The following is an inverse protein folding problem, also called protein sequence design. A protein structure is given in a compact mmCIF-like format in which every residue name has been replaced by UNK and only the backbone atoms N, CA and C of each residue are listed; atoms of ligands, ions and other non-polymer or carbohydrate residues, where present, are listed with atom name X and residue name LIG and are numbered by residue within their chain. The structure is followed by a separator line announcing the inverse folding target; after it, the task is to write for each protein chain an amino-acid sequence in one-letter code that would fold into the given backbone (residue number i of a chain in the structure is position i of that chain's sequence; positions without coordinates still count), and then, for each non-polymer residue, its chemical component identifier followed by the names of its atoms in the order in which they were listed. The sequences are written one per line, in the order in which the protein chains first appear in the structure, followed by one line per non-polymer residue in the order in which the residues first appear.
data_IF_691633007624
#
_entry.id   IF_691633007624
#
_cell.length_a   1.000
_cell.length_b   1.000
_cell.length_c   1.000
_cell.angle_alpha   90.00
_cell.angle_beta   90.00
_cell.angle_gamma   90.00
#
_symmetry.space_group_name_H-M   'P 1'
#
loop_
_entity.id
_entity.type
_entity.pdbx_description
1 polymer ?
#
# COMPACT_ATOMS: atom_id res chain seq x y z
N UNK A 1 23.27 -26.23 -10.63
CA UNK A 1 22.13 -26.74 -11.90
C UNK A 1 21.54 -25.61 -13.27
N UNK A 2 21.76 -25.55 -14.05
CA UNK A 2 21.78 -24.45 -14.94
C UNK A 2 20.34 -24.10 -15.38
N UNK A 3 20.46 -22.41 -14.72
CA UNK A 3 19.24 -21.56 -14.78
C UNK A 3 18.34 -21.53 -15.93
N UNK A 4 18.95 -22.05 -16.82
CA UNK A 4 18.57 -21.78 -18.38
C UNK A 4 17.72 -22.83 -18.56
N UNK A 5 17.71 -23.97 -18.04
CA UNK A 5 17.02 -25.32 -18.25
C UNK A 5 15.82 -25.39 -17.50
N UNK A 6 15.42 -24.38 -16.05
CA UNK A 6 14.39 -24.87 -15.81
C UNK A 6 13.19 -23.42 -16.22
N UNK A 7 13.65 -22.45 -16.77
CA UNK A 7 12.87 -21.47 -17.48
C UNK A 7 12.24 -22.17 -18.75
N UNK A 8 12.80 -22.63 -19.61
CA UNK A 8 12.28 -23.64 -20.54
C UNK A 8 11.16 -25.21 -20.54
N UNK A 9 11.26 -25.60 -19.22
CA UNK A 9 10.76 -26.30 -18.85
C UNK A 9 8.88 -26.36 -18.40
N UNK A 10 8.85 -24.78 -17.92
CA UNK A 10 7.67 -24.58 -17.37
C UNK A 10 6.42 -24.00 -18.03
N UNK A 11 6.75 -23.84 -19.24
CA UNK A 11 5.78 -23.86 -19.83
C UNK A 11 4.16 -24.89 -20.12
N UNK A 12 4.45 -25.55 -19.44
CA UNK A 12 3.69 -26.99 -19.76
C UNK A 12 2.75 -27.80 -18.31
N UNK A 13 2.54 -27.02 -17.79
CA UNK A 13 1.84 -27.56 -16.15
C UNK A 13 1.02 -26.36 -15.97
N UNK A 14 -0.13 -26.53 -17.32
CA UNK A 14 -1.00 -25.80 -16.69
C UNK A 14 -2.33 -26.76 -16.85
N UNK A 15 -3.23 -26.71 -15.34
CA UNK A 15 -4.94 -26.55 -15.09
C UNK A 15 -5.25 -27.25 -14.24
N UNK A 16 -4.45 -26.83 -13.02
CA UNK A 16 -4.89 -27.31 -11.59
C UNK A 16 -5.16 -25.90 -10.90
N UNK A 17 -6.33 -25.45 -10.66
CA UNK A 17 -7.02 -24.69 -9.34
C UNK A 17 -5.70 -23.27 -9.41
N UNK A 18 -5.86 -22.25 -10.52
CA UNK A 18 -5.08 -21.60 -10.74
C UNK A 18 -5.76 -20.49 -10.00
N UNK A 19 -6.11 -20.28 -8.99
CA UNK A 19 -6.81 -19.38 -7.86
C UNK A 19 -5.43 -18.64 -6.92
N UNK A 20 -5.89 -16.86 -7.29
CA UNK A 20 -5.22 -16.14 -6.92
C UNK A 20 -6.48 -15.68 -5.62
N UNK A 21 -5.53 -15.18 -4.24
CA UNK A 21 -6.46 -14.56 -3.24
C UNK A 21 -5.44 -12.91 -3.09
N UNK A 22 -5.90 -12.22 -3.60
CA UNK A 22 -5.67 -10.74 -2.89
C UNK A 22 -6.44 -10.39 -1.67
N UNK A 23 -5.35 -10.03 -0.79
CA UNK A 23 -5.88 -9.41 0.68
C UNK A 23 -5.34 -8.12 0.81
N UNK A 24 -6.18 -7.21 0.81
CA UNK A 24 -6.57 -5.52 1.02
C UNK A 24 -6.13 -5.50 2.52
N UNK A 25 -5.24 -4.80 2.46
CA UNK A 25 -4.36 -4.45 4.10
C UNK A 25 -5.34 -3.08 3.81
N UNK A 26 -6.27 -3.02 4.60
CA UNK A 26 -7.10 -1.66 5.40
C UNK A 26 -7.10 -1.22 6.38
N UNK A 27 -6.11 -1.38 7.22
CA UNK A 27 -5.73 -0.94 8.34
C UNK A 27 -4.81 0.96 8.59
N UNK A 28 -4.42 1.76 7.95
CA UNK A 28 -3.70 2.79 7.65
C UNK A 28 -4.79 3.96 8.65
N UNK A 29 -4.51 5.06 9.20
CA UNK A 29 -5.56 5.81 9.87
C UNK A 29 -5.20 7.02 8.56
N UNK A 30 -4.26 7.41 7.84
CA UNK A 30 -4.07 8.26 7.07
C UNK A 30 -3.64 9.63 7.08
N UNK A 31 -3.56 10.00 8.22
CA UNK A 31 -3.35 11.37 9.26
C UNK A 31 -3.40 12.14 8.37
N UNK A 32 -1.86 12.18 7.63
CA UNK A 32 -1.63 13.54 6.86
C UNK A 32 -2.45 14.15 6.04
N UNK A 33 -3.43 13.67 5.72
CA UNK A 33 -4.82 14.04 5.03
C UNK A 33 -5.81 15.05 5.19
N UNK A 34 -5.41 14.75 6.83
CA UNK A 34 -6.31 15.84 8.01
C UNK A 34 -6.54 17.34 7.31
N UNK A 35 -7.17 17.72 7.24
CA UNK A 35 -8.35 17.79 8.10
C UNK A 35 -9.67 17.28 7.23
N UNK A 36 -9.31 15.93 5.60
CA UNK A 36 -9.71 15.14 5.06
C UNK A 36 -9.99 13.74 5.46
N UNK A 37 -9.42 13.46 5.62
CA UNK A 37 -9.27 12.08 6.63
C UNK A 37 -9.09 12.54 8.26
N UNK A 38 -10.04 11.43 8.75
CA UNK A 38 -10.69 11.52 10.33
C UNK A 38 -10.75 10.23 10.54
N UNK A 39 -11.05 9.75 11.85
CA UNK A 39 -11.20 8.84 12.25
C UNK A 39 -11.95 7.59 11.92
N UNK A 40 -13.47 8.37 11.81
CA UNK A 40 -14.50 7.52 10.87
C UNK A 40 -14.42 7.33 9.24
N UNK A 41 -13.34 8.58 8.96
CA UNK A 41 -13.16 8.59 7.40
C UNK A 41 -11.88 8.27 6.94
N UNK A 42 -11.13 7.25 7.34
CA UNK A 42 -9.50 7.21 6.99
C UNK A 42 -9.08 7.65 5.65
N UNK A 43 -7.86 7.52 5.11
CA UNK A 43 -7.42 7.77 3.86
C UNK A 43 -7.91 7.35 2.67
N UNK A 44 -8.12 6.02 2.87
CA UNK A 44 -8.46 4.80 1.94
C UNK A 44 -9.99 4.63 1.99
N UNK A 45 -11.06 5.65 2.34
CA UNK A 45 -12.18 6.33 2.20
C UNK A 45 -12.72 7.43 1.46
N UNK A 46 -11.47 7.63 1.01
CA UNK A 46 -10.95 8.96 0.39
C UNK A 46 -10.97 9.11 -1.18
N UNK A 47 -11.91 9.47 -2.50
CA UNK A 47 -11.37 9.56 -3.33
C UNK A 47 -10.06 11.21 -3.57
N UNK A 48 -9.21 11.14 -4.01
CA UNK A 48 -8.12 11.77 -4.06
C UNK A 48 -8.13 12.31 -5.10
N UNK A 49 -8.00 11.45 -6.33
CA UNK A 49 -7.39 11.59 -7.46
C UNK A 49 -8.81 12.29 -8.78
N UNK A 50 -10.17 12.64 -8.07
CA UNK A 50 -10.94 13.22 -8.44
C UNK A 50 -11.75 12.46 -9.20
N UNK A 51 -11.27 11.41 -9.16
CA UNK A 51 -12.77 9.99 -9.34
C UNK A 51 -13.67 10.11 -8.21
N UNK A 52 -14.95 9.28 -8.19
CA UNK A 52 -16.37 9.16 -7.43
C UNK A 52 -15.95 8.28 -6.84
N UNK A 53 -14.88 7.21 -6.71
CA UNK A 53 -14.57 6.16 -5.87
C UNK A 53 -13.77 6.09 -4.97
N UNK A 54 -13.49 5.55 -3.80
CA UNK A 54 -12.67 5.69 -3.01
C UNK A 54 -11.33 4.59 -2.85
N UNK A 55 -10.31 4.97 -3.05
CA UNK A 55 -8.75 4.24 -3.01
C UNK A 55 -9.25 2.78 -2.53
N UNK A 56 -9.87 2.39 -1.81
CA UNK A 56 -10.18 1.09 -1.41
C UNK A 56 -11.40 0.66 -2.55
N UNK A 57 -12.42 1.30 -3.08
CA UNK A 57 -13.40 0.81 -3.98
C UNK A 57 -12.07 0.91 -4.92
N UNK A 58 -12.00 1.22 -5.71
CA UNK A 58 -10.67 1.58 -6.54
C UNK A 58 -9.51 0.38 -6.86
N UNK A 59 -9.14 -0.53 -5.33
CA UNK A 59 -8.15 -1.05 -5.13
C UNK A 59 -9.25 -2.63 -5.45
N UNK A 60 -10.08 -2.65 -4.81
CA UNK A 60 -10.88 -3.74 -5.17
C UNK A 60 -11.47 -4.13 -6.21
N UNK A 61 -11.92 -3.01 -7.34
CA UNK A 61 -12.13 -2.98 -8.25
C UNK A 61 -10.29 -3.85 -9.84
N UNK A 62 -9.34 -2.92 -8.95
CA UNK A 62 -8.48 -3.33 -9.62
C UNK A 62 -8.01 -5.07 -9.49
N UNK A 63 -8.43 -5.53 -8.41
CA UNK A 63 -7.57 -6.55 -7.91
C UNK A 63 -8.68 -7.94 -8.04
N UNK A 64 -10.07 -7.49 -8.16
CA UNK A 64 -11.20 -8.60 -8.63
C UNK A 64 -10.95 -9.63 -10.18
N UNK A 65 -10.30 -8.63 -11.29
CA UNK A 65 -9.75 -9.86 -12.28
C UNK A 65 -8.84 -10.80 -12.00
N UNK A 66 -8.08 -10.59 -10.75
CA UNK A 66 -7.02 -11.39 -10.49
C UNK A 66 -7.95 -12.37 -9.59
N UNK A 67 -8.54 -12.29 -8.29
CA UNK A 67 -9.31 -12.87 -7.72
C UNK A 67 -10.71 -13.33 -8.23
N UNK A 68 -10.86 -13.40 -9.77
CA UNK A 68 -12.33 -14.50 -10.15
C UNK A 68 -12.94 -14.18 -9.42
N UNK A 69 -13.61 -12.98 -8.97
CA UNK A 69 -14.95 -12.41 -8.39
C UNK A 69 -14.18 -12.36 -6.31
N UNK A 70 -15.45 -11.99 -6.05
CA UNK A 70 -15.23 -11.53 -4.52
C UNK A 70 -15.36 -12.56 -3.60
N UNK A 71 -15.42 -14.20 -4.12
CA UNK A 71 -15.01 -15.16 -3.02
C UNK A 71 -13.78 -15.26 -2.71
N UNK A 72 -13.19 -14.40 -3.38
CA UNK A 72 -11.11 -14.94 -3.61
C UNK A 72 -10.74 -13.59 -2.98
N UNK A 73 -11.67 -12.55 -2.83
CA UNK A 73 -10.66 -11.23 -2.55
C UNK A 73 -10.73 -11.32 -1.27
N UNK A 74 -9.98 -10.90 -0.41
CA UNK A 74 -9.82 -10.58 0.93
C UNK A 74 -9.67 -9.15 1.30
N UNK A 75 -10.13 -8.80 2.52
CA UNK A 75 -9.63 -7.56 3.31
C UNK A 75 -9.24 -7.65 4.88
N UNK A 76 -8.41 -7.17 5.13
CA UNK A 76 -7.99 -7.19 7.00
C UNK A 76 -7.77 -5.83 7.18
N UNK A 77 -8.56 -5.60 8.39
CA UNK A 77 -8.76 -4.08 8.64
C UNK A 77 -8.74 -3.98 10.40
N UNK A 78 -8.95 -3.02 10.69
CA UNK A 78 -9.17 -3.00 12.37
C UNK A 78 -10.86 -2.70 12.48
N UNK A 79 -11.37 -2.96 13.92
CA UNK A 79 -12.54 -2.77 14.37
C UNK A 79 -13.05 -1.41 14.44
N UNK A 80 -12.19 -0.83 14.54
CA UNK A 80 -12.69 0.91 14.07
C UNK A 80 -13.05 1.40 12.83
N UNK A 81 -13.16 0.92 11.73
CA UNK A 81 -13.17 1.33 10.24
C UNK A 81 -14.08 -0.11 9.06
N UNK A 82 -13.86 -0.56 10.64
CA UNK A 82 -14.96 -2.42 9.81
C UNK A 82 -16.29 -1.94 9.00
N UNK A 83 -17.02 -1.05 9.67
CA UNK A 83 -18.27 -1.01 9.22
C UNK A 83 -17.94 -0.02 7.95
N UNK A 84 -17.39 1.09 7.97
CA UNK A 84 -17.17 1.88 6.42
C UNK A 84 -16.74 0.65 5.27
N UNK A 85 -15.79 -0.36 5.95
CA UNK A 85 -15.18 -1.50 4.92
C UNK A 85 -16.45 -2.26 4.08
N UNK A 86 -17.82 -2.46 4.95
CA UNK A 86 -18.68 -3.14 5.35
C UNK A 86 -19.77 -2.19 4.09
N UNK A 87 -19.56 -1.18 4.06
CA UNK A 87 -20.99 -0.09 3.11
C UNK A 87 -19.46 -0.04 2.03
N UNK A 88 -18.10 0.18 1.75
CA UNK A 88 -18.05 1.07 0.51
C UNK A 88 -17.74 -0.82 -0.08
N UNK A 89 -17.55 -1.81 0.23
CA UNK A 89 -16.77 -2.86 -0.42
C UNK A 89 -18.80 -4.22 -0.03
N UNK A 90 -20.12 -3.50 -0.28
CA UNK A 90 -21.29 -4.55 -0.50
C UNK A 90 -21.28 -6.25 -0.92
N UNK A 91 -20.66 -5.75 -1.50
CA UNK A 91 -20.24 -7.74 -2.41
C UNK A 91 -19.50 -8.52 -1.50
N UNK A 92 -18.51 -8.16 -0.95
CA UNK A 92 -16.80 -8.67 -0.20
C UNK A 92 -17.57 -9.48 0.93
N UNK A 93 -17.72 -10.72 0.59
CA UNK A 93 -17.84 -12.21 1.66
C UNK A 93 -17.88 -11.35 3.46
N UNK A 94 -18.70 -11.67 4.17
CA UNK A 94 -18.12 -11.29 5.58
C UNK A 94 -17.11 -12.50 5.90
N UNK A 95 -17.30 -13.72 5.65
CA UNK A 95 -15.74 -14.87 5.99
C UNK A 95 -14.91 -14.25 5.42
N UNK A 96 -14.31 -13.19 4.49
CA UNK A 96 -13.26 -12.89 3.90
C UNK A 96 -12.94 -11.68 4.89
N UNK A 97 -13.74 -11.07 5.35
CA UNK A 97 -13.21 -9.57 6.45
C UNK A 97 -12.98 -10.02 7.75
N UNK A 98 -11.30 -10.01 7.60
CA UNK A 98 -10.98 -10.46 8.76
C UNK A 98 -10.42 -8.52 9.69
N UNK A 99 -10.79 -8.68 10.75
CA UNK A 99 -11.03 -7.82 11.76
C UNK A 99 -10.44 -7.51 12.84
N UNK A 100 -9.07 -6.87 12.70
CA UNK A 100 -7.90 -6.77 13.77
C UNK A 100 -8.96 -6.01 15.05
N UNK A 101 -8.78 -6.35 16.23
CA UNK A 101 -9.17 -6.29 17.59
C UNK A 101 -8.30 -4.65 17.90
N UNK A 102 -7.25 -5.23 17.33
CA UNK A 102 -5.91 -3.83 17.89
C UNK A 102 -5.29 -3.69 16.40
N UNK A 103 -4.37 -2.15 15.95
CA UNK A 103 -4.01 -2.89 15.09
C UNK A 103 -2.22 -3.19 15.29
N UNK A 104 -1.75 -4.44 15.17
CA UNK A 104 -0.74 -4.48 15.34
C UNK A 104 0.65 -4.73 14.05
N UNK A 105 0.10 -3.76 12.91
CA UNK A 105 1.21 -3.50 12.19
C UNK A 105 1.25 -4.93 11.07
N UNK A 106 1.71 -4.48 10.06
CA UNK A 106 1.36 -5.62 8.69
C UNK A 106 2.01 -6.94 9.04
N UNK A 107 2.73 -7.55 9.67
CA UNK A 107 3.54 -8.81 9.94
C UNK A 107 2.38 -9.38 10.43
N UNK A 108 1.48 -9.11 11.75
CA UNK A 108 0.28 -9.50 12.17
C UNK A 108 -0.70 -9.77 11.51
N UNK A 109 -1.06 -8.56 10.53
CA UNK A 109 -2.06 -9.02 9.60
C UNK A 109 -1.82 -10.21 8.32
N UNK A 110 -0.65 -9.82 7.88
CA UNK A 110 -0.15 -11.05 6.62
C UNK A 110 -0.01 -12.34 7.85
N UNK A 111 0.58 -12.68 8.79
CA UNK A 111 0.31 -13.87 9.37
C UNK A 111 -0.90 -14.28 9.26
N UNK A 112 -2.16 -13.62 9.69
CA UNK A 112 -3.64 -14.68 10.28
C UNK A 112 -4.02 -14.44 8.63
N UNK A 113 -4.26 -13.68 7.83
CA UNK A 113 -4.64 -13.60 6.85
C UNK A 113 -3.82 -14.91 5.82
N UNK A 114 -2.81 -15.13 6.28
CA UNK A 114 -2.34 -16.26 5.41
C UNK A 114 -2.23 -17.68 6.26
N UNK A 115 -3.00 -17.66 7.43
CA UNK A 115 -2.97 -18.62 8.36
C UNK A 115 -4.65 -19.48 8.18
N UNK A 116 -5.41 -18.26 7.82
CA UNK A 116 -6.84 -18.44 7.34
C UNK A 116 -7.12 -18.75 5.91
N UNK A 117 -6.31 -18.56 4.94
CA UNK A 117 -6.31 -19.01 3.65
C UNK A 117 -5.95 -20.01 3.24
N UNK A 118 -4.64 -20.42 3.92
CA UNK A 118 -4.11 -21.70 4.00
C UNK A 118 -4.90 -22.96 4.40
N UNK A 119 -5.90 -22.40 5.30
CA UNK A 119 -6.86 -23.64 6.88
C UNK A 119 -8.10 -23.72 5.32
N UNK A 120 -7.82 -22.82 4.46
CA UNK A 120 -9.43 -23.03 3.49
C UNK A 120 -8.97 -23.90 2.24
N UNK A 121 -7.66 -23.02 2.09
CA UNK A 121 -7.38 -23.71 0.49
C UNK A 121 -6.55 -24.25 0.40
N UNK A 122 -5.50 -24.74 1.41
CA UNK A 122 -4.04 -25.54 1.70
C UNK A 122 -3.02 -24.94 1.17
N UNK A 123 -1.91 -25.40 1.16
CA UNK A 123 -0.89 -25.48 0.92
C UNK A 123 -0.17 -24.59 -0.23
N UNK A 124 -0.51 -24.83 -0.96
CA UNK A 124 -0.71 -24.20 -2.43
C UNK A 124 -1.20 -22.85 -2.71
N UNK A 125 -2.25 -22.49 -1.62
CA UNK A 125 -2.33 -21.36 -1.66
C UNK A 125 -1.66 -19.96 -2.35
N UNK A 126 -1.89 -19.24 -3.76
CA UNK A 126 -1.39 -17.88 -4.10
C UNK A 126 -1.56 -16.81 -3.43
N UNK A 127 -0.95 -16.07 -2.82
CA UNK A 127 -1.33 -14.76 -2.01
C UNK A 127 -0.93 -13.72 -2.34
N UNK A 128 -2.11 -12.55 -2.70
CA UNK A 128 -1.13 -11.35 -2.92
C UNK A 128 -1.19 -10.12 -1.87
N UNK A 129 -0.94 -9.47 -0.94
CA UNK A 129 -1.07 -8.59 -0.03
C UNK A 129 -0.99 -7.02 -0.65
N UNK A 130 -1.71 -6.54 -1.01
CA UNK A 130 -2.13 -5.00 -1.64
C UNK A 130 -2.43 -3.95 -0.30
N UNK A 131 -1.45 -2.76 -0.34
CA UNK A 131 -2.31 -1.48 0.45
C UNK A 131 -3.63 -1.15 -0.29
N UNK A 132 -4.64 -0.60 0.65
CA UNK A 132 -5.79 -0.01 0.39
C UNK A 132 -5.62 1.28 -0.31
N UNK A 133 -4.50 2.07 0.00
CA UNK A 133 -4.75 3.37 -0.39
C UNK A 133 -3.38 3.74 -0.99
N UNK A 134 -3.28 3.19 -2.12
CA UNK A 134 -2.22 3.31 -2.78
C UNK A 134 -2.74 3.66 -4.22
N UNK A 135 -2.44 4.55 -5.17
CA UNK A 135 -2.41 4.83 -6.40
C UNK A 135 -2.18 4.40 -7.75
N UNK A 136 -2.76 3.73 -8.68
CA UNK A 136 -1.79 2.83 -9.47
C UNK A 136 -2.63 3.70 -11.09
N UNK A 137 -1.76 3.93 -11.99
CA UNK A 137 -1.59 4.58 -13.26
C UNK A 137 -2.54 3.72 -14.00
N UNK A 138 -1.93 2.54 -14.26
CA UNK A 138 -2.21 1.58 -15.64
C UNK A 138 -2.67 0.32 -14.97
N UNK A 139 -3.90 -0.05 -14.86
CA UNK A 139 -4.46 -1.14 -13.88
C UNK A 139 -4.17 -2.39 -14.77
N UNK A 140 -3.93 -2.17 -16.58
CA UNK A 140 -3.60 -3.68 -17.09
C UNK A 140 -2.12 -3.91 -16.91
N UNK A 141 -1.33 -3.07 -17.49
CA UNK A 141 0.16 -3.42 -16.45
C UNK A 141 0.42 -3.57 -15.07
N UNK A 142 -0.18 -3.45 -14.00
CA UNK A 142 -0.54 -3.68 -12.89
C UNK A 142 -0.89 -5.45 -12.52
N UNK A 143 -1.96 -5.52 -13.49
CA UNK A 143 -2.32 -6.78 -13.67
C UNK A 143 -1.46 -7.91 -14.10
N UNK A 144 -1.17 -7.68 -15.78
CA UNK A 144 0.32 -8.59 -16.07
C UNK A 144 1.43 -8.45 -15.00
N UNK A 145 1.62 -7.10 -14.46
CA UNK A 145 2.87 -7.53 -13.31
C UNK A 145 3.04 -8.48 -12.13
N UNK A 146 1.51 -8.31 -11.37
CA UNK A 146 0.88 -9.21 -10.75
C UNK A 146 0.93 -10.66 -11.27
N UNK A 147 0.33 -10.88 -12.24
CA UNK A 147 0.34 -12.19 -13.01
C UNK A 147 2.33 -13.03 -12.99
N UNK A 148 3.00 -12.10 -13.49
CA UNK A 148 4.38 -12.70 -13.65
C UNK A 148 4.77 -12.71 -12.17
N UNK A 149 4.49 -12.08 -11.16
CA UNK A 149 4.81 -12.58 -9.71
C UNK A 149 4.23 -13.79 -9.48
N UNK A 150 2.77 -13.89 -9.87
CA UNK A 150 2.53 -15.32 -9.42
C UNK A 150 3.48 -16.74 -9.94
N UNK A 151 3.11 -16.46 -11.31
CA UNK A 151 3.68 -17.08 -11.68
C UNK A 151 5.83 -17.63 -11.36
N UNK A 152 6.41 -16.23 -10.97
CA UNK A 152 7.44 -16.78 -10.37
C UNK A 152 7.33 -17.57 -8.88
N UNK A 153 6.18 -16.91 -7.99
CA UNK A 153 6.10 -17.61 -6.70
C UNK A 153 5.72 -18.92 -6.80
N UNK A 154 4.98 -19.12 -7.75
CA UNK A 154 4.40 -20.58 -8.34
C UNK A 154 5.90 -21.68 -8.81
N UNK A 155 6.72 -21.25 -9.52
CA UNK A 155 7.80 -21.97 -10.25
C UNK A 155 8.66 -22.58 -9.06
N UNK A 156 8.98 -21.66 -7.99
CA UNK A 156 10.23 -21.76 -6.47
C UNK A 156 9.57 -21.19 -5.80
N UNK A 157 10.19 -21.55 -4.88
CA UNK A 157 9.99 -20.74 -3.04
C UNK A 157 10.10 -19.47 -3.33
N UNK A 158 9.30 -18.44 -3.62
CA UNK A 158 9.76 -17.21 -3.28
C UNK A 158 8.95 -16.63 -2.49
N UNK A 159 9.54 -15.23 -2.18
CA UNK A 159 8.70 -13.96 -1.64
C UNK A 159 8.65 -12.86 -2.56
N UNK A 160 7.45 -12.40 -3.80
CA UNK A 160 7.85 -12.17 -4.58
C UNK A 160 7.39 -10.31 -3.95
N UNK A 161 8.01 -9.03 -4.51
CA UNK A 161 7.65 -8.20 -4.31
C UNK A 161 7.81 -7.07 -5.82
N UNK A 162 7.03 -5.95 -5.55
CA UNK A 162 7.23 -5.10 -6.59
C UNK A 162 7.76 -4.12 -6.31
N UNK A 163 8.49 -3.56 -7.21
CA UNK A 163 9.78 -2.73 -7.24
C UNK A 163 9.66 -1.21 -8.39
N UNK A 164 9.23 -0.69 -7.80
CA UNK A 164 8.79 0.96 -8.36
C UNK A 164 10.15 1.73 -8.82
N UNK A 165 10.34 1.98 -9.96
CA UNK A 165 11.78 2.85 -10.24
C UNK A 165 11.38 4.15 -9.81
N UNK A 166 12.70 4.83 -8.57
CA UNK A 166 12.55 6.28 -8.10
C UNK A 166 13.13 6.81 -8.99
N UNK A 167 12.35 8.06 -8.84
CA UNK A 167 12.25 9.63 -9.82
C UNK A 167 12.84 10.53 -8.69
N UNK A 168 12.90 10.59 -7.65
CA UNK A 168 13.56 11.58 -6.44
C UNK A 168 14.00 10.57 -5.34
N UNK A 169 14.48 11.65 -4.58
CA UNK A 169 15.36 10.54 -3.65
C UNK A 169 14.49 11.05 -2.31
N UNK A 170 13.55 10.06 -2.30
CA UNK A 170 12.23 9.87 -1.38
C UNK A 170 12.91 9.67 0.30
N UNK A 171 12.80 10.25 1.11
CA UNK A 171 12.57 9.40 2.69
C UNK A 171 11.72 8.81 3.29
N UNK A 172 10.98 8.45 2.98
CA UNK A 172 9.47 8.04 3.18
C UNK A 172 9.61 7.16 2.88
N UNK A 173 10.14 6.44 1.46
CA UNK A 173 10.03 5.19 1.07
C UNK A 173 11.25 4.21 1.16
N UNK A 174 10.69 2.82 1.71
CA UNK A 174 11.83 1.62 1.71
C UNK A 174 12.29 1.96 0.26
N UNK A 175 13.46 1.13 0.38
CA UNK A 175 14.59 0.66 -0.73
C UNK A 175 14.75 -0.17 -0.93
N UNK A 176 14.75 -0.96 -2.38
CA UNK A 176 15.44 -2.53 -2.30
C UNK A 176 16.11 -2.36 -3.41
N UNK A 177 17.83 -3.25 -2.89
CA UNK A 177 18.43 -3.65 -3.89
C UNK A 177 18.05 -4.43 -4.85
N UNK A 178 18.38 -4.46 -5.66
CA UNK A 178 17.80 -5.07 -7.24
C UNK A 178 20.01 -6.05 -6.99
N UNK A 179 19.62 -7.36 -6.84
CA UNK A 179 20.78 -8.27 -7.09
C UNK A 179 20.77 -9.26 -8.33
N UNK A 180 21.17 -9.89 -8.35
CA UNK A 180 21.02 -11.22 -9.88
C UNK A 180 19.72 -11.17 -10.66
N UNK A 181 19.78 -11.50 -11.77
CA UNK A 181 19.26 -11.73 -12.53
C UNK A 181 18.55 -13.14 -12.68
N UNK A 182 17.59 -13.33 -12.22
CA UNK A 182 16.96 -14.94 -11.99
C UNK A 182 16.83 -15.20 -13.48
N UNK A 183 15.66 -14.55 -14.12
CA UNK A 183 14.80 -14.96 -15.64
C UNK A 183 13.92 -14.07 -16.00
N UNK A 184 13.06 -14.30 -17.14
CA UNK A 184 11.91 -13.15 -17.15
C UNK A 184 10.55 -14.11 -17.31
N UNK A 185 9.43 -13.87 -16.28
CA UNK A 185 8.48 -14.01 -16.25
C UNK A 185 7.12 -12.96 -16.88
N UNK A 186 6.41 -13.82 -17.72
CA UNK A 186 5.63 -12.84 -18.61
C UNK A 186 6.49 -11.14 -19.39
N UNK A 187 7.76 -11.88 -19.71
CA UNK A 187 8.19 -10.69 -20.37
C UNK A 187 9.42 -9.55 -19.26
N UNK A 188 8.93 -9.79 -18.16
CA UNK A 188 9.50 -8.98 -16.73
C UNK A 188 10.36 -9.65 -16.19
N UNK A 189 11.46 -8.70 -16.14
CA UNK A 189 12.64 -9.48 -15.72
C UNK A 189 12.46 -9.95 -13.79
N UNK A 190 13.18 -10.50 -13.26
CA UNK A 190 13.23 -10.92 -12.22
C UNK A 190 14.18 -11.33 -11.50
N UNK A 191 14.31 -10.17 -10.51
CA UNK A 191 16.10 -10.31 -9.45
C UNK A 191 15.69 -10.67 -7.99
N UNK A 192 16.56 -11.16 -7.71
CA UNK A 192 17.26 -11.83 -6.20
C UNK A 192 16.71 -10.12 -5.36
N UNK A 193 16.40 -10.60 -4.40
CA UNK A 193 16.44 -8.98 -3.61
C UNK A 193 18.05 -9.37 -2.83
N UNK A 194 18.89 -8.23 -3.13
CA UNK A 194 20.19 -7.88 -2.19
C UNK A 194 20.11 -7.52 -1.06
N UNK A 195 19.31 -6.38 -0.93
CA UNK A 195 18.84 -5.59 0.57
C UNK A 195 17.90 -4.79 0.27
N UNK A 196 17.05 -5.00 1.70
CA UNK A 196 16.13 -3.84 1.88
C UNK A 196 17.03 -2.71 3.50
N UNK A 197 16.07 -1.49 2.65
CA UNK A 197 16.52 -0.24 3.46
C UNK A 197 15.61 0.82 4.01
N UNK A 198 15.13 0.70 4.70
CA UNK A 198 13.61 1.62 4.97
C UNK A 198 14.29 2.69 5.27
N UNK A 199 13.58 3.44 5.09
CA UNK A 199 13.89 5.20 4.99
C UNK A 199 14.94 5.66 5.61
N UNK A 200 15.99 5.50 4.41
CA UNK A 200 17.24 6.30 4.37
C UNK A 200 16.89 7.60 4.68
N UNK A 201 18.19 8.48 5.19
CA UNK A 201 18.47 9.39 5.05
C UNK A 201 18.30 10.11 3.72
N UNK A 202 18.34 11.46 3.24
CA UNK A 202 18.60 11.90 2.01
C UNK A 202 19.79 12.02 1.20
N UNK A 203 20.84 11.96 1.64
CA UNK A 203 22.24 11.73 0.92
C UNK A 203 22.38 10.02 0.58
N UNK A 204 21.98 8.81 1.21
CA UNK A 204 21.34 7.67 1.42
C UNK A 204 20.81 7.51 -0.40
N UNK A 205 19.93 8.28 -0.05
CA UNK A 205 18.60 8.07 -0.68
C UNK A 205 18.65 8.25 -2.49
N UNK A 206 19.60 10.11 -2.19
CA UNK A 206 20.30 10.14 -3.49
C UNK A 206 21.31 9.57 -4.08
N UNK A 207 21.98 9.12 -3.58
CA UNK A 207 23.49 8.05 -3.87
C UNK A 207 22.48 6.75 -4.51
N UNK A 208 21.22 5.99 -3.79
CA UNK A 208 20.72 4.80 -4.32
C UNK A 208 20.32 5.19 -5.56
N UNK A 209 19.31 6.41 -5.98
CA UNK A 209 18.76 6.83 -7.08
C UNK A 209 19.88 6.74 -8.37
N UNK A 210 20.94 7.55 -8.10
CA UNK A 210 22.25 7.72 -9.19
C UNK A 210 22.47 6.25 -9.52
N UNK A 211 22.53 5.45 -8.81
CA UNK A 211 23.32 3.99 -9.20
C UNK A 211 21.86 3.71 -10.15
N UNK A 212 20.95 3.45 -10.20
CA UNK A 212 19.78 2.89 -10.82
C UNK A 212 19.54 1.42 -10.40
N UNK A 213 20.03 0.98 -9.38
CA UNK A 213 20.27 -0.74 -9.02
C UNK A 213 18.95 -0.88 -7.99
N UNK A 214 18.15 0.61 -7.73
CA UNK A 214 17.53 0.33 -6.79
C UNK A 214 16.43 0.71 -6.91
N UNK A 215 15.05 0.30 -6.24
CA UNK A 215 13.62 0.01 -6.36
C UNK A 215 13.40 0.60 -5.41
N UNK A 216 12.02 2.07 -5.31
CA UNK A 216 10.96 1.80 -4.17
C UNK A 216 10.44 0.44 -3.78
N UNK A 217 9.94 0.39 -2.47
CA UNK A 217 9.73 -0.87 -1.80
C UNK A 217 8.22 -0.56 -2.45
N UNK A 218 7.08 -1.02 -2.97
CA UNK A 218 5.68 -0.78 -3.18
C UNK A 218 4.94 -1.10 -1.64
N UNK A 219 5.77 -2.09 -1.30
CA UNK A 219 4.89 -2.76 -0.14
C UNK A 219 3.34 -4.05 -0.45
N UNK A 220 3.49 -4.02 -1.57
CA UNK A 220 2.89 -4.97 -2.64
C UNK A 220 3.79 -6.48 -2.52
N UNK A 221 2.77 -7.77 -1.83
CA UNK A 221 4.30 -8.71 -2.02
C UNK A 221 3.06 -10.08 -3.04
N UNK A 222 3.81 -10.80 -3.12
CA UNK A 222 2.81 -12.45 -4.07
C UNK A 222 3.68 -13.69 -3.09
N UNK A 223 3.52 -14.79 -2.93
CA UNK A 223 3.46 -15.59 -2.46
C UNK A 223 2.63 -17.17 -2.21
N UNK A 224 3.33 -18.33 -2.00
CA UNK A 224 2.73 -19.62 -1.55
C UNK A 224 2.25 -19.29 -0.25
N UNK A 225 1.35 -19.54 0.29
CA UNK A 225 0.88 -19.78 1.81
C UNK A 225 1.87 -20.41 2.52
N UNK A 226 2.59 -21.32 1.84
CA UNK A 226 3.52 -22.68 2.65
C UNK A 226 4.30 -21.73 2.64
N UNK A 227 5.04 -21.05 1.87
CA UNK A 227 6.39 -20.31 1.65
C UNK A 227 6.49 -19.40 2.83
N UNK A 228 5.35 -18.34 3.25
CA UNK A 228 5.38 -17.63 3.98
C UNK A 228 5.26 -17.81 5.54
N UNK A 229 4.34 -18.98 5.87
CA UNK A 229 3.73 -19.16 6.74
C UNK A 229 5.24 -20.26 7.28
N UNK A 230 6.61 -20.80 6.55
CA UNK A 230 7.74 -21.51 6.59
C UNK A 230 8.46 -19.97 7.42
N UNK A 231 8.50 -19.05 6.36
CA UNK A 231 9.82 -18.18 6.68
C UNK A 231 8.81 -17.38 8.08
N UNK A 232 8.31 -17.38 8.24
CA UNK A 232 7.12 -16.65 9.40
C UNK A 232 7.55 -17.27 10.33
N UNK A 233 7.48 -18.32 10.35
CA UNK A 233 7.98 -19.81 11.56
C UNK A 233 9.55 -19.31 12.24
N UNK A 234 10.44 -18.91 10.91
CA UNK A 234 11.62 -19.20 11.21
C UNK A 234 12.14 -17.56 11.91
N UNK A 235 11.54 -16.65 11.29
CA UNK A 235 11.67 -14.84 11.38
C UNK A 235 11.13 -14.37 12.44
N UNK A 236 9.93 -14.74 12.80
CA UNK A 236 8.64 -14.17 13.20
C UNK A 236 8.05 -15.06 14.18
N UNK A 237 8.41 -15.63 14.76
CA UNK A 237 7.98 -16.90 15.89
C UNK A 237 7.14 -16.19 16.72
N UNK A 238 7.73 -14.99 17.17
CA UNK A 238 6.84 -14.51 18.19
C UNK A 238 5.11 -13.93 17.61
N UNK A 239 4.94 -14.00 16.23
CA UNK A 239 3.97 -13.84 15.78
C UNK A 239 3.22 -14.96 15.63
N UNK A 240 3.93 -15.60 14.70
CA UNK A 240 3.03 -17.00 13.93
C UNK A 240 2.56 -18.11 15.21
N UNK A 241 3.24 -18.28 15.85
CA UNK A 241 3.18 -19.64 16.75
C UNK A 241 1.61 -19.08 17.75
N UNK A 242 1.83 -17.65 18.07
CA UNK A 242 0.70 -17.28 19.36
C UNK A 242 -0.82 -17.26 18.35
N UNK A 243 -0.57 -16.95 17.18
CA UNK A 243 -1.68 -17.15 16.04
C UNK A 243 -2.04 -18.73 15.79
N UNK A 244 -1.22 -19.69 15.67
CA UNK A 244 -1.14 -21.01 15.40
C UNK A 244 -1.90 -21.78 16.50
N UNK A 245 -1.64 -21.15 17.80
CA UNK A 245 -1.91 -21.67 18.86
C UNK A 245 -3.02 -21.26 19.77
N UNK A 246 -3.47 -20.16 19.34
CA UNK A 246 -4.58 -19.33 20.44
C UNK A 246 -5.88 -19.02 18.92
N UNK A 247 -5.68 -18.92 17.97
CA UNK A 247 -6.42 -17.86 16.87
C UNK A 247 -5.91 -16.50 17.48
N UNK A 248 -7.09 -15.86 16.63
CA UNK A 248 -6.85 -14.41 16.15
C UNK A 248 -7.26 -13.46 17.65
N UNK A 249 -8.02 -14.80 18.47
CA UNK A 249 -8.17 -13.70 20.03
C UNK A 249 -6.74 -13.65 20.81
N UNK A 250 -5.10 -13.80 20.36
CA UNK A 250 -4.33 -13.48 21.12
C UNK A 250 -4.03 -12.10 20.20
N UNK A 251 -4.60 -11.86 19.77
CA UNK A 251 -3.51 -10.18 18.69
C UNK A 251 -3.80 -8.87 19.25
N UNK A 252 -3.99 -8.58 20.65
CA UNK A 252 -3.71 -7.93 21.54
C UNK A 252 -2.60 -7.87 22.14
N UNK A 253 -1.90 -9.10 21.96
CA UNK A 253 -0.64 -9.64 22.98
C UNK A 253 0.64 -9.36 21.80
N UNK A 254 -0.06 -9.44 20.17
CA UNK A 254 0.95 -9.70 19.54
C UNK A 254 2.29 -8.54 19.41
N UNK A 255 3.70 -8.62 19.13
CA UNK A 255 4.12 -7.26 19.17
C UNK A 255 3.87 -6.45 17.59
N UNK A 256 3.98 -5.37 17.87
CA UNK A 256 3.78 -4.45 16.94
C UNK A 256 5.06 -4.10 15.79
N UNK A 257 5.06 -4.76 14.62
CA UNK A 257 6.24 -5.11 13.83
C UNK A 257 5.33 -5.10 12.38
N UNK A 258 6.26 -4.06 11.22
CA UNK A 258 6.11 -4.35 10.00
C UNK A 258 6.43 -6.02 9.30
N UNK A 259 5.82 -6.15 8.24
CA UNK A 259 6.81 -7.04 7.82
C UNK A 259 7.53 -7.13 7.02
N UNK A 260 8.00 -5.80 6.60
CA UNK A 260 9.73 -5.73 6.57
C UNK A 260 10.65 -6.08 7.24
N UNK A 261 10.68 -5.49 8.33
CA UNK A 261 11.25 -6.18 9.71
C UNK A 261 11.22 -7.34 10.01
N UNK A 262 9.74 -7.85 9.67
CA UNK A 262 9.62 -9.24 10.58
C UNK A 262 10.05 -10.28 9.41
N UNK A 263 10.25 -10.16 8.10
CA UNK A 263 10.00 -11.03 7.58
C UNK A 263 11.36 -10.46 6.20
N UNK A 264 10.93 -9.13 5.25
CA UNK A 264 11.84 -9.14 4.39
C UNK A 264 13.39 -8.94 4.15
N UNK A 265 13.45 -8.09 5.27
CA UNK A 265 15.31 -7.54 5.63
C UNK A 265 16.23 -9.36 5.93
N UNK A 266 15.11 -10.05 6.12
CA UNK A 266 15.84 -11.39 7.08
C UNK A 266 15.81 -12.62 6.16
N UNK A 267 14.69 -13.12 4.95
CA UNK A 267 14.21 -13.85 4.46
C UNK A 267 15.31 -13.75 3.04
N UNK A 268 16.05 -14.97 2.46
CA UNK A 268 17.19 -15.15 1.70
C UNK A 268 15.90 -15.04 0.07
N UNK A 269 14.55 -15.67 0.44
CA UNK A 269 13.79 -15.83 -0.49
C UNK A 269 13.06 -14.76 -1.22
N UNK A 270 13.25 -13.54 -1.11
CA UNK A 270 12.77 -12.62 -1.44
C UNK A 270 13.15 -12.19 -2.64
N UNK A 271 12.11 -12.14 -3.95
CA UNK A 271 12.70 -11.45 -4.88
C UNK A 271 11.95 -10.37 -5.85
N UNK A 272 12.35 -9.32 -6.56
CA UNK A 272 11.66 -8.51 -6.78
C UNK A 272 11.54 -8.20 -8.46
N UNK A 273 10.57 -7.75 -9.12
CA UNK A 273 9.62 -7.48 -10.20
C UNK A 273 9.57 -5.82 -10.38
N UNK A 274 10.24 -5.38 -11.16
CA UNK A 274 10.37 -3.50 -11.33
C UNK A 274 9.02 -3.86 -12.45
N UNK A 275 8.22 -2.49 -12.03
CA UNK A 275 7.05 -2.13 -12.21
C UNK A 275 7.06 -1.41 -12.75
N UNK A 276 6.37 -1.02 -13.55
CA UNK A 276 6.44 0.56 -14.62
C UNK A 276 4.41 0.75 -14.60
N UNK A 277 3.78 0.54 -13.60
CA UNK A 277 2.54 0.86 -14.02
C UNK A 277 2.17 2.04 -13.25
N UNK A 278 3.12 2.91 -13.29
CA UNK A 278 2.43 4.12 -12.40
C UNK A 278 2.32 3.99 -10.91
N UNK A 279 3.04 4.50 -10.25
CA UNK A 279 2.57 4.29 -8.48
C UNK A 279 2.83 5.22 -7.50
N UNK A 280 1.85 5.50 -6.84
CA UNK A 280 2.20 6.86 -5.25
C UNK A 280 1.33 5.98 -4.43
N UNK A 281 1.93 6.20 -3.12
CA UNK A 281 1.70 5.82 -2.02
C UNK A 281 1.17 6.38 -1.10
N UNK A 282 0.43 7.87 -2.07
CA UNK A 282 0.23 9.11 -1.45
C UNK A 282 0.31 8.97 0.07
N UNK A 283 1.42 9.56 0.28
CA UNK A 283 1.86 9.75 1.64
C UNK A 283 1.42 11.06 2.18
N UNK A 284 1.47 11.94 1.47
CA UNK A 284 0.73 13.43 1.75
C UNK A 284 -0.06 14.21 0.88
N UNK A 285 0.07 15.46 1.63
CA UNK A 285 -0.85 16.38 0.26
C UNK A 285 0.01 16.93 -0.88
N UNK A 286 1.05 16.42 -0.92
CA UNK A 286 2.25 16.74 -1.91
C UNK A 286 2.01 15.88 -2.79
N UNK A 287 1.86 14.48 -2.31
CA UNK A 287 1.16 13.54 -3.99
C UNK A 287 0.38 13.94 -4.50
N UNK A 288 -0.89 14.60 -4.33
CA UNK A 288 -1.92 15.24 -5.04
C UNK A 288 -1.45 16.00 -6.24
N UNK A 289 -0.53 16.86 -5.76
CA UNK A 289 0.31 17.96 -6.44
C UNK A 289 0.93 16.63 -7.85
N UNK A 290 1.77 15.43 -7.42
CA UNK A 290 2.62 14.81 -8.19
C UNK A 290 1.36 14.22 -9.23
N UNK A 291 0.07 13.73 -8.54
CA UNK A 291 -0.55 13.43 -9.71
C UNK A 291 -1.92 14.09 -10.58
N UNK A 292 -1.65 15.36 -10.01
CA UNK A 292 -3.27 16.31 -10.77
C UNK A 292 -2.55 17.57 -11.69
N UNK A 293 -1.08 17.63 -11.20
CA UNK A 293 -0.46 19.44 -11.39
C UNK A 293 -0.53 18.79 -12.99
N UNK A 294 -1.00 20.04 -13.61
CA UNK A 294 -1.27 20.30 -15.12
C UNK A 294 -0.11 21.10 -15.65
N UNK A 295 0.29 20.85 -16.92
CA UNK A 295 1.98 21.68 -17.22
C UNK A 295 0.73 23.40 -17.48
N UNK A 296 0.14 23.67 -17.60
CA UNK A 296 -0.63 25.08 -17.96
C UNK A 296 -0.82 25.77 -16.47
N UNK A 297 -1.24 24.97 -15.53
CA UNK A 297 -1.71 25.40 -13.67
C UNK A 297 -0.46 25.35 -13.08
N UNK A 298 -0.19 26.70 -12.53
CA UNK A 298 0.74 26.57 -11.62
C UNK A 298 0.27 26.09 -10.26
N UNK A 299 -0.97 26.02 -10.25
CA UNK A 299 -1.85 25.63 -8.58
C UNK A 299 -2.11 23.91 -9.38
N UNK A 300 -2.59 23.41 -8.09
CA UNK A 300 -3.57 22.16 -8.08
C UNK A 300 -4.76 22.72 -7.33
N UNK A 301 -6.19 22.70 -8.57
CA UNK A 301 -7.36 23.04 -7.45
C UNK A 301 -8.33 22.15 -7.83
N UNK A 302 -8.21 21.66 -6.53
CA UNK A 302 -9.51 20.78 -6.59
C UNK A 302 -11.16 21.50 -5.68
N UNK A 303 -11.03 22.77 -5.49
CA UNK A 303 -12.11 23.80 -5.23
C UNK A 303 -12.62 24.95 -6.32
N UNK A 304 -13.66 25.42 -6.04
CA UNK A 304 -13.27 27.19 -6.70
C UNK A 304 -12.50 28.03 -6.16
N UNK A 305 -11.11 28.58 -7.32
CA UNK A 305 -10.47 29.24 -6.25
C UNK A 305 -10.24 30.66 -7.14
N UNK A 306 -10.02 31.96 -6.78
CA UNK A 306 -10.17 32.67 -7.47
C UNK A 306 -8.42 32.96 -6.23
N UNK A 307 -7.68 33.48 -7.28
CA UNK A 307 -5.94 33.83 -6.72
C UNK A 307 -5.14 34.97 -7.71
N UNK A 308 -5.07 35.60 -6.39
CA UNK A 308 -3.59 36.85 -7.37
C UNK A 308 -2.48 36.37 -7.09
N UNK A 309 -1.55 36.40 -7.30
CA UNK A 309 0.06 36.27 -7.19
C UNK A 309 0.15 34.81 -6.31
N UNK A 310 -0.77 34.12 -6.90
CA UNK A 310 -0.60 32.80 -5.67
C UNK A 310 -0.26 31.60 -6.85
N UNK A 311 0.99 31.04 -6.09
CA UNK A 311 1.97 29.83 -7.15
C UNK A 311 2.09 28.48 -6.55
N UNK A 312 2.10 27.76 -7.17
CA UNK A 312 2.68 26.33 -6.06
C UNK A 312 1.67 25.83 -5.64
N UNK A 313 0.50 26.58 -5.20
CA UNK A 313 -0.64 25.91 -4.07
C UNK A 313 -1.18 24.72 -4.48
N UNK A 314 -2.09 23.91 -3.40
CA UNK A 314 -2.82 22.96 -3.77
C UNK A 314 -3.89 23.17 -2.89
N UNK A 315 -4.95 23.47 -3.65
CA UNK A 315 -6.08 23.97 -3.01
C UNK A 315 -7.27 22.97 -2.99
N UNK A 316 -8.01 22.88 -1.88
CA UNK A 316 -9.25 21.91 -1.99
C UNK A 316 -10.54 22.36 -0.89
N UNK A 317 -11.38 22.11 -1.53
CA UNK A 317 -12.70 21.97 -0.88
C UNK A 317 -13.42 20.64 -1.16
N UNK A 318 -14.38 20.07 0.17
CA UNK A 318 -15.24 19.12 0.01
C UNK A 318 -16.70 19.93 -0.72
N UNK A 319 -17.13 21.12 0.18
CA UNK A 319 -18.16 21.51 -0.61
C UNK A 319 -17.87 21.96 -2.02
N UNK A 320 -18.73 21.55 -2.71
CA UNK A 320 -18.15 22.46 -4.51
C UNK A 320 -18.68 23.83 -4.42
N UNK A 321 -19.56 24.44 -3.77
CA UNK A 321 -20.06 25.92 -3.41
C UNK A 321 -19.18 26.58 -2.54
N UNK A 322 -18.04 26.21 -1.64
CA UNK A 322 -16.95 26.78 -1.31
C UNK A 322 -15.82 27.65 -2.28
N UNK A 323 -15.85 28.71 -2.30
CA UNK A 323 -14.95 29.67 -2.64
C UNK A 323 -13.57 30.00 -1.66
N UNK A 324 -12.81 29.82 -2.29
CA UNK A 324 -11.45 29.68 -1.64
C UNK A 324 -10.44 31.07 -2.28
N UNK A 325 -10.15 31.87 -1.83
CA UNK A 325 -9.99 32.91 -2.12
C UNK A 325 -7.82 33.21 -1.89
N UNK A 326 -6.96 33.85 -2.68
CA UNK A 326 -5.31 33.86 -2.10
C UNK A 326 -5.24 34.71 -2.87
N UNK A 327 -3.57 35.74 -2.18
CA UNK A 327 -3.70 36.52 -2.70
C UNK A 327 -1.82 36.69 -1.76
N UNK A 328 -0.95 36.49 -2.50
CA UNK A 328 0.62 36.40 -2.33
C UNK A 328 1.06 35.64 -1.96
N UNK A 329 0.71 33.84 -2.26
CA UNK A 329 0.99 32.81 -1.50
C UNK A 329 1.52 31.78 -2.42
N UNK A 330 2.65 31.47 -1.99
CA UNK A 330 3.47 30.08 -2.50
C UNK A 330 4.04 28.93 -1.87
N UNK A 331 4.12 27.96 -2.65
CA UNK A 331 4.01 26.78 -1.72
C UNK A 331 3.24 26.07 -0.93
N UNK A 332 2.21 26.76 -0.77
CA UNK A 332 0.71 25.80 0.32
C UNK A 332 0.00 24.96 -0.20
N UNK A 333 -0.79 24.48 1.14
CA UNK A 333 -1.65 23.56 0.91
C UNK A 333 -2.75 23.63 1.52
N UNK A 334 -3.70 24.37 1.26
CA UNK A 334 -5.01 25.29 1.46
C UNK A 334 -6.51 23.97 1.41
N UNK A 335 -6.81 23.26 2.56
CA UNK A 335 -7.93 22.38 2.75
C UNK A 335 -8.85 22.55 3.47
N UNK A 336 -9.91 22.99 2.87
CA UNK A 336 -11.60 23.19 3.65
C UNK A 336 -12.41 22.32 3.82
N UNK A 337 -12.59 21.57 4.69
CA UNK A 337 -13.29 20.37 5.03
C UNK A 337 -14.36 20.69 6.19
N UNK A 338 -15.54 20.61 6.10
CA UNK A 338 -16.41 20.29 7.09
C UNK A 338 -16.25 22.01 7.52
N UNK A 339 -15.96 21.89 8.93
CA UNK A 339 -15.93 23.37 9.83
C UNK A 339 -14.38 23.58 10.03
N UNK A 340 -13.60 22.87 9.43
CA UNK A 340 -11.60 23.28 9.73
C UNK A 340 -11.53 23.96 7.98
N UNK A 341 -10.50 24.75 8.25
CA UNK A 341 -9.87 25.16 7.44
C UNK A 341 -8.28 24.65 7.82
N UNK A 342 -7.42 23.91 7.01
CA UNK A 342 -5.79 23.59 7.20
C UNK A 342 -4.94 24.87 6.09
N UNK A 343 -4.42 25.32 6.64
CA UNK A 343 -3.09 26.49 5.42
C UNK A 343 -2.08 25.74 6.18
N UNK A 344 -1.02 25.05 4.90
CA UNK A 344 -0.01 24.95 5.44
C UNK A 344 1.54 24.65 4.31
N UNK A 345 2.51 25.20 4.61
CA UNK A 345 3.08 25.04 3.70
C UNK A 345 3.86 23.87 3.39
N UNK A 346 4.25 23.29 2.13
CA UNK A 346 4.10 22.23 1.63
C UNK A 346 4.92 21.28 2.10
N UNK A 347 6.50 21.86 2.62
CA UNK A 347 7.74 21.38 2.96
C UNK A 347 7.03 20.67 4.59
N UNK A 348 6.20 21.40 5.13
CA UNK A 348 5.32 21.33 6.45
C UNK A 348 4.55 20.16 6.70
N UNK A 349 3.80 19.26 5.37
CA UNK A 349 3.01 19.23 5.70
C UNK A 349 2.91 17.35 6.50
N UNK A 350 4.41 17.38 6.73
CA UNK A 350 4.07 15.73 7.88
C UNK A 350 4.11 16.43 9.34
N UNK A 351 4.02 17.85 8.99
CA UNK A 351 3.94 17.98 10.44
C UNK A 351 2.42 18.17 10.96
N UNK A 352 1.25 17.98 10.23
CA UNK A 352 0.13 17.68 10.59
C UNK A 352 0.00 16.76 11.64
N UNK A 353 0.93 15.52 11.60
CA UNK A 353 0.49 14.79 12.93
C UNK A 353 0.98 15.84 14.39
N UNK A 354 1.58 16.53 14.41
CA UNK A 354 1.69 16.99 15.45
C UNK A 354 0.01 18.35 15.66
N UNK A 355 -0.37 18.89 15.21
CA UNK A 355 -1.67 19.63 15.24
C UNK A 355 -2.85 17.92 15.60
N UNK A 356 -2.88 16.81 14.86
CA UNK A 356 -3.34 15.90 15.78
C UNK A 356 -2.91 15.54 16.83
N UNK A 357 -1.98 15.72 17.41
CA UNK A 357 -1.59 15.53 19.01
C UNK A 357 -2.19 16.61 19.88
N UNK A 358 -2.03 17.65 19.48
CA UNK A 358 -2.16 18.88 20.11
C UNK A 358 -4.13 18.61 19.95
N UNK A 359 -4.48 18.35 18.94
CA UNK A 359 -6.45 18.27 19.24
C UNK A 359 -6.76 16.89 20.27
N UNK A 360 -6.13 16.15 19.92
CA UNK A 360 -6.07 14.54 20.86
C UNK A 360 -6.43 14.97 22.35
N UNK A 361 -5.29 16.05 22.72
CA UNK A 361 -5.01 16.82 24.67
C UNK A 361 -5.92 17.64 24.51
N UNK A 362 -6.99 18.33 23.84
CA UNK A 362 -7.97 19.52 24.54
C UNK A 362 -8.82 18.56 23.72
N UNK A 363 -10.08 18.25 24.56
CA UNK A 363 -11.43 17.46 24.63
C UNK A 363 -12.47 18.51 23.62
N UNK A 364 -11.76 20.34 23.98
CA UNK A 364 -13.17 20.38 22.70
C UNK A 364 -12.82 20.11 21.39
N UNK A 365 -11.53 19.69 20.81
CA UNK A 365 -11.65 19.47 19.31
C UNK A 365 -12.16 17.62 19.12
N UNK A 366 -12.43 17.23 19.90
CA UNK A 366 -12.46 15.46 19.85
C UNK A 366 -13.37 15.54 18.37
N UNK A 367 -14.48 16.04 17.50
CA UNK A 367 -15.20 16.19 17.02
C UNK A 367 -14.01 16.81 15.64
N UNK A 368 -12.98 17.05 15.64
CA UNK A 368 -11.85 17.19 14.67
C UNK A 368 -11.26 16.04 14.18
N UNK A 369 -11.39 15.02 15.38
CA UNK A 369 -10.03 14.10 14.82
C UNK A 369 -10.28 12.90 14.13
#
# INVERSE_FOLDING_TARGET
MDVNLYCSALGMLSSMNNLFFPVILAGGKGERFWPLSRLDRPKQFLSLDGSSQSLLQATADRLLPLANGWQNLWVITSSAIAQGVREQLPDLPESNLLIESVGRDTAAAVAWASLEINKRYGENAMIGFFPADHWIADPEVFLATISAATELARSIPAIVTLGIKPNFPSTGYGYIEQGENLCSFNNLPAYHVHRFTEKPDRETAATFLSTGRFSWNSGMFVFQTSVVLAELRTHAPEIIQPLEQYGPDIYPQLPKKSIDYALMEKTSLAYVLPAAFGWDDLGDWNAIERLLKQEDNPNVELATHIGLDTQGAIIYASNPDDVIVTIGLDDVVIVRDRNVTLVVKKDRTQEIKQILKILQNDGRFTDLL
#
